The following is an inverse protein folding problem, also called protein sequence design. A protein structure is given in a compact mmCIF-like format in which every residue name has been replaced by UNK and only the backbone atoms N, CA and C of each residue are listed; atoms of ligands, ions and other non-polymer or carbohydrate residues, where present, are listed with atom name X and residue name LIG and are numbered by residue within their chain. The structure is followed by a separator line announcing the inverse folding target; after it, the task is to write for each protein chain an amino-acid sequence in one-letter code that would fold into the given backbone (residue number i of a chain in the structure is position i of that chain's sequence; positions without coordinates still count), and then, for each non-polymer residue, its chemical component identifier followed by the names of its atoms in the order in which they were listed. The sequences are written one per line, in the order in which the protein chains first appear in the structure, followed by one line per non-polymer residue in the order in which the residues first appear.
data_IF_558066047302
#
_entry.id   IF_558066047302
#
_cell.length_a   1.000
_cell.length_b   1.000
_cell.length_c   1.000
_cell.angle_alpha   90.00
_cell.angle_beta   90.00
_cell.angle_gamma   90.00
#
_symmetry.space_group_name_H-M   'P 1'
#
loop_
_entity.id
_entity.type
_entity.pdbx_description
1 polymer ?
#
# COMPACT_ATOMS: atom_id res chain seq x y z
N UNK A 1 1.75 -11.53 -4.77
CA UNK A 1 2.26 -11.24 -3.38
C UNK A 1 2.61 -11.57 -2.77
N UNK A 2 2.12 -12.68 -1.86
CA UNK A 2 2.92 -13.56 -1.31
C UNK A 2 4.09 -14.61 -1.53
N UNK A 3 4.35 -14.81 -2.81
CA UNK A 3 5.81 -15.52 -3.14
C UNK A 3 6.75 -14.14 -2.82
N UNK A 4 6.76 -12.46 -3.03
CA UNK A 4 7.44 -11.66 -3.03
C UNK A 4 7.60 -11.30 -1.78
N UNK A 5 6.47 -11.34 -0.56
CA UNK A 5 6.61 -11.21 0.82
C UNK A 5 7.58 -12.49 1.48
N UNK A 6 6.88 -13.68 1.15
CA UNK A 6 8.12 -14.58 2.16
C UNK A 6 9.15 -14.84 1.29
N UNK A 7 9.00 -14.75 -0.30
CA UNK A 7 10.39 -14.46 -0.47
C UNK A 7 11.31 -13.58 -0.91
N UNK A 8 10.79 -12.53 0.06
CA UNK A 8 12.02 -11.44 0.50
C UNK A 8 12.16 -10.70 -1.00
N UNK A 9 11.79 -10.96 -2.02
CA UNK A 9 11.96 -10.08 -3.68
C UNK A 9 11.14 -8.53 -3.39
N UNK A 10 11.86 -7.86 -4.18
CA UNK A 10 11.37 -6.34 -4.25
C UNK A 10 10.47 -5.89 -5.64
N UNK A 11 9.54 -5.29 -5.12
CA UNK A 11 8.31 -4.88 -5.71
C UNK A 11 8.33 -3.88 -5.77
N UNK A 12 8.13 -2.71 -6.71
CA UNK A 12 7.58 -1.22 -7.37
C UNK A 12 6.47 -1.19 -5.72
N UNK A 13 5.58 -1.61 -6.16
CA UNK A 13 4.36 -0.92 -5.85
C UNK A 13 4.12 -0.92 -4.13
N UNK A 14 5.19 -1.92 -3.42
CA UNK A 14 5.29 -2.34 -2.41
C UNK A 14 6.51 -1.25 -1.96
N UNK A 15 7.46 -1.08 -2.85
CA UNK A 15 8.62 -0.17 -2.25
C UNK A 15 7.90 1.54 -2.26
N UNK A 16 7.10 2.16 -2.51
CA UNK A 16 5.57 2.87 -2.49
C UNK A 16 5.89 3.14 -1.24
N UNK A 17 6.02 2.15 -0.66
CA UNK A 17 4.97 1.90 1.46
C UNK A 17 6.22 2.25 1.90
N UNK A 18 7.28 1.69 1.67
CA UNK A 18 9.06 1.32 2.40
C UNK A 18 9.54 2.16 2.36
N UNK A 19 9.76 2.96 1.22
CA UNK A 19 10.95 3.84 0.91
C UNK A 19 10.62 5.59 1.27
N UNK A 20 9.42 5.64 1.38
CA UNK A 20 8.58 6.83 1.37
C UNK A 20 8.47 6.96 3.29
N UNK A 21 8.25 5.78 3.84
CA UNK A 21 8.16 5.79 5.24
C UNK A 21 9.61 6.30 5.51
N UNK A 22 10.75 5.94 5.17
CA UNK A 22 12.08 5.95 5.28
C UNK A 22 12.25 7.48 5.28
N UNK A 23 12.06 7.87 4.29
CA UNK A 23 12.12 9.12 3.50
C UNK A 23 11.28 10.16 4.80
N UNK A 24 10.34 9.79 5.29
CA UNK A 24 9.33 10.71 6.32
C UNK A 24 10.02 10.51 7.49
N UNK A 25 10.91 9.53 7.98
CA UNK A 25 11.42 9.23 9.33
C UNK A 25 13.10 9.83 8.87
N UNK A 26 13.35 10.46 7.66
CA UNK A 26 15.21 10.85 7.69
C UNK A 26 16.03 9.64 7.56
N UNK A 27 15.87 8.35 7.54
CA UNK A 27 16.29 7.33 7.25
C UNK A 27 16.91 6.93 6.04
N UNK A 28 16.31 7.95 5.11
CA UNK A 28 16.51 7.66 3.70
C UNK A 28 16.73 8.91 2.96
N UNK A 29 17.79 9.03 2.32
CA UNK A 29 17.54 10.42 0.95
C UNK A 29 16.33 10.32 0.28
N UNK A 30 15.56 11.98 -0.25
CA UNK A 30 14.76 11.48 -1.13
C UNK A 30 15.66 10.96 -2.62
N UNK A 31 16.95 11.41 -2.84
CA UNK A 31 17.72 10.85 -4.18
C UNK A 31 17.62 9.34 -4.06
N UNK A 32 18.44 8.86 -2.81
CA UNK A 32 18.13 7.22 -2.65
C UNK A 32 17.19 6.43 -3.18
N UNK A 33 15.65 7.10 -2.37
CA UNK A 33 14.31 6.70 -2.62
C UNK A 33 13.77 6.52 -4.01
N UNK A 34 14.13 7.86 -4.91
CA UNK A 34 14.40 7.74 -6.08
C UNK A 34 14.95 6.59 -7.02
N UNK A 35 16.07 6.45 -6.39
CA UNK A 35 17.47 5.58 -7.42
C UNK A 35 16.23 3.90 -7.27
N UNK A 36 16.07 4.18 -6.04
CA UNK A 36 15.14 2.94 -5.48
C UNK A 36 14.15 2.43 -6.16
N UNK A 37 13.43 3.60 -6.73
CA UNK A 37 11.78 3.37 -7.57
C UNK A 37 12.90 3.20 -8.44
N UNK A 38 13.05 4.18 -9.76
CA UNK A 38 13.62 3.48 -10.96
C UNK A 38 13.99 1.88 -11.13
N UNK A 39 15.39 1.52 -9.96
CA UNK A 39 15.96 0.23 -10.58
C UNK A 39 14.21 -1.00 -9.89
N UNK A 40 14.01 -1.00 -9.01
CA UNK A 40 13.10 -1.56 -8.81
C UNK A 40 11.96 -1.97 -9.67
N UNK A 41 11.53 -0.44 -10.38
CA UNK A 41 10.53 -0.87 -11.24
C UNK A 41 10.93 -1.37 -12.75
N UNK A 42 12.39 -1.14 -13.02
CA UNK A 42 13.22 -1.51 -14.08
C UNK A 42 13.61 -3.49 -13.92
N UNK A 43 13.49 -3.51 -13.17
CA UNK A 43 13.85 -4.78 -12.38
C UNK A 43 12.80 -5.71 -12.40
N UNK A 44 11.52 -5.30 -12.05
CA UNK A 44 10.12 -5.72 -12.22
C UNK A 44 9.60 -5.70 -14.10
N UNK A 45 10.16 -4.93 -14.63
CA UNK A 45 9.95 -4.65 -15.94
C UNK A 45 10.56 -5.67 -16.77
N UNK A 46 11.89 -5.89 -16.41
CA UNK A 46 12.54 -6.82 -17.21
C UNK A 46 12.57 -8.42 -17.11
N UNK A 47 12.05 -8.60 -15.51
CA UNK A 47 11.61 -9.81 -15.03
C UNK A 47 10.28 -10.38 -16.06
N UNK A 48 9.08 -9.04 -15.53
CA UNK A 48 7.64 -9.27 -16.15
C UNK A 48 7.74 -9.77 -17.95
N UNK A 49 9.02 -9.27 -18.40
CA UNK A 49 9.11 -9.13 -20.19
C UNK A 49 9.59 -10.51 -20.25
N UNK A 50 10.87 -10.88 -19.44
CA UNK A 50 11.39 -12.23 -19.32
C UNK A 50 10.25 -13.46 -18.85
N UNK A 51 9.66 -13.55 -18.19
CA UNK A 51 8.83 -14.36 -17.47
C UNK A 51 7.48 -14.41 -18.83
N UNK A 52 7.03 -13.27 -19.23
CA UNK A 52 6.17 -13.32 -20.52
C UNK A 52 6.72 -14.28 -21.88
N UNK A 53 7.93 -14.07 -21.76
CA UNK A 53 8.62 -14.91 -22.96
C UNK A 53 8.47 -15.93 -22.58
N UNK A 54 8.91 -16.65 -21.11
CA UNK A 54 8.49 -18.18 -21.21
C UNK A 54 7.34 -19.01 -20.64
N UNK A 55 6.20 -17.83 -20.47
CA UNK A 55 5.23 -18.18 -21.17
C UNK A 55 4.57 -19.17 -22.22
N UNK A 56 5.07 -17.80 -23.17
CA UNK A 56 4.54 -17.85 -24.64
C UNK A 56 5.52 -19.35 -25.35
N UNK A 57 6.55 -19.53 -24.71
CA UNK A 57 7.52 -20.72 -25.56
C UNK A 57 6.89 -21.84 -25.04
N UNK A 58 6.30 -21.68 -23.61
CA UNK A 58 5.61 -23.02 -23.07
C UNK A 58 4.17 -23.52 -23.39
N UNK A 59 4.02 -22.71 -25.08
CA UNK A 59 2.82 -23.14 -25.57
C UNK A 59 1.23 -22.87 -25.12
N UNK A 60 1.32 -22.35 -23.46
CA UNK A 60 -0.22 -22.15 -23.20
C UNK A 60 -1.17 -21.37 -23.97
N UNK A 61 -0.53 -20.80 -24.76
CA UNK A 61 -1.36 -19.44 -25.84
C UNK A 61 -1.84 -20.31 -27.17
N UNK A 62 -1.15 -21.37 -27.17
CA UNK A 62 -1.34 -22.02 -28.55
C UNK A 62 -3.11 -22.46 -28.92
N UNK A 63 -3.70 -23.53 -27.85
CA UNK A 63 -4.93 -23.30 -27.91
C UNK A 63 -6.07 -22.30 -27.03
N UNK A 64 -7.40 -21.97 -27.88
CA UNK A 64 -8.11 -21.40 -27.28
C UNK A 64 -8.71 -21.83 -26.01
N UNK A 65 -8.80 -21.23 -25.18
CA UNK A 65 -9.60 -19.98 -25.25
C UNK A 65 -8.33 -19.26 -24.33
N UNK A 66 -7.39 -19.59 -24.29
CA UNK A 66 -6.30 -18.50 -23.36
C UNK A 66 -5.38 -17.64 -23.90
N UNK A 67 -5.74 -17.92 -25.32
CA UNK A 67 -5.08 -16.76 -26.43
C UNK A 67 -6.64 -15.47 -26.87
N UNK A 68 -7.32 -16.08 -26.95
CA UNK A 68 -8.56 -15.19 -27.05
C UNK A 68 -8.94 -14.27 -25.87
N UNK A 69 -8.83 -14.89 -24.29
CA UNK A 69 -9.37 -14.22 -23.17
C UNK A 69 -7.72 -13.28 -23.00
N UNK A 70 -7.12 -13.74 -22.94
CA UNK A 70 -5.66 -12.78 -22.39
C UNK A 70 -5.23 -11.49 -23.33
N UNK A 71 -5.92 -11.43 -24.88
CA UNK A 71 -6.22 -10.68 -26.03
C UNK A 71 -7.23 -9.64 -25.44
N UNK A 72 -8.48 -10.15 -25.06
CA UNK A 72 -9.66 -9.41 -24.68
C UNK A 72 -9.08 -8.70 -23.39
N UNK A 73 -8.39 -8.81 -21.92
CA UNK A 73 -7.62 -8.87 -21.23
C UNK A 73 -7.22 -7.01 -21.29
N UNK A 74 -6.08 -7.37 -22.45
CA UNK A 74 -4.70 -6.79 -22.68
C UNK A 74 -5.64 -5.74 -23.59
N UNK A 75 -6.87 -5.66 -24.38
CA UNK A 75 -7.48 -5.08 -25.04
C UNK A 75 -8.10 -3.82 -24.59
N UNK A 76 -8.76 -4.47 -23.25
CA UNK A 76 -9.65 -3.36 -22.13
C UNK A 76 -8.39 -2.43 -21.62
N UNK A 77 -7.58 -2.95 -20.87
CA UNK A 77 -6.09 -2.10 -20.63
C UNK A 77 -5.23 -1.62 -21.42
N UNK A 78 -5.63 -1.82 -22.33
CA UNK A 78 -4.51 -0.78 -23.26
C UNK A 78 -5.43 0.22 -23.87
N UNK A 79 -6.88 0.34 -23.92
CA UNK A 79 -7.77 1.21 -24.54
C UNK A 79 -8.99 2.12 -23.54
N UNK A 80 -8.76 1.47 -21.81
CA UNK A 80 -9.25 1.97 -21.02
C UNK A 80 -8.90 3.73 -20.87
N UNK A 81 -10.01 4.61 -20.69
CA UNK A 81 -9.76 6.06 -20.00
C UNK A 81 -8.44 6.80 -19.41
N UNK A 82 -7.82 7.26 -19.77
CA UNK A 82 -6.93 7.43 -18.97
C UNK A 82 -6.61 7.84 -17.75
N UNK A 83 -7.94 8.79 -17.46
CA UNK A 83 -8.09 9.29 -15.66
C UNK A 83 -8.68 7.54 -15.25
N UNK A 84 -9.50 6.45 -15.82
CA UNK A 84 -9.75 5.46 -15.28
C UNK A 84 -8.81 4.67 -14.77
N UNK A 85 -8.12 4.67 -15.29
CA UNK A 85 -6.72 3.58 -15.38
C UNK A 85 -5.52 4.26 -14.40
N UNK A 86 -5.41 5.40 -14.10
CA UNK A 86 -5.19 6.40 -12.97
C UNK A 86 -5.45 6.37 -11.43
N UNK A 87 -6.95 6.20 -11.85
CA UNK A 87 -7.98 6.04 -9.89
C UNK A 87 -8.17 4.65 -10.05
N UNK A 88 -8.32 3.59 -10.76
CA UNK A 88 -7.94 2.08 -10.46
C UNK A 88 -6.65 1.94 -10.03
N UNK A 89 -5.42 2.77 -10.70
CA UNK A 89 -4.00 2.37 -10.32
C UNK A 89 -4.14 2.94 -8.12
N UNK A 90 -4.83 4.29 -8.26
CA UNK A 90 -4.86 4.64 -6.41
C UNK A 90 -5.25 3.12 -6.06
N UNK A 91 -6.37 2.88 -6.17
CA UNK A 91 -7.36 1.80 -5.60
C UNK A 91 -6.38 0.36 -5.22
N UNK A 92 -6.00 0.19 -6.33
CA UNK A 92 -5.09 -1.26 -6.45
C UNK A 92 -3.61 -0.80 -5.57
N UNK A 93 -3.11 0.07 -5.55
CA UNK A 93 -2.06 0.46 -4.70
C UNK A 93 -2.23 0.04 -2.73
N UNK A 94 -3.31 1.19 -3.33
CA UNK A 94 -3.90 1.51 -1.88
C UNK A 94 -3.85 0.19 -1.32
N UNK A 95 -4.42 -1.00 -1.40
CA UNK A 95 -4.65 -2.20 -0.96
C UNK A 95 -3.74 -3.32 -1.14
N UNK A 96 -2.73 -2.81 -1.84
CA UNK A 96 -1.70 -3.44 -2.04
C UNK A 96 -0.75 -3.50 -0.81
N UNK A 97 -0.22 -1.80 -0.36
CA UNK A 97 0.49 -1.57 0.40
C UNK A 97 -0.35 -1.88 1.64
N UNK A 98 -1.62 -1.67 2.11
CA UNK A 98 -2.09 -2.30 3.44
C UNK A 98 -1.81 -3.88 3.69
N UNK A 99 -1.99 -4.57 2.77
CA UNK A 99 -1.27 -6.05 2.48
C UNK A 99 -0.28 -5.87 3.06
N UNK A 100 0.77 -5.57 2.78
CA UNK A 100 2.45 -5.36 3.37
C UNK A 100 1.94 -4.95 4.54
N UNK A 101 1.57 -4.08 4.71
CA UNK A 101 1.68 -3.05 6.08
C UNK A 101 1.01 -4.28 7.12
N UNK A 102 0.14 -5.27 6.60
CA UNK A 102 -1.32 -5.77 7.93
C UNK A 102 0.31 -7.59 7.65
N UNK A 103 0.70 -7.30 7.00
CA UNK A 103 2.01 -8.99 6.89
C UNK A 103 2.90 -8.37 8.11
N UNK A 104 3.31 -6.94 7.80
CA UNK A 104 4.11 -6.60 8.98
C UNK A 104 3.95 -6.86 10.44
N UNK A 105 2.93 -6.52 10.26
CA UNK A 105 1.91 -7.08 11.76
C UNK A 105 1.54 -7.99 12.21
N UNK A 106 1.57 -9.32 11.35
CA UNK A 106 1.67 -10.56 11.50
C UNK A 106 2.58 -11.24 12.21
N UNK A 107 2.16 -11.83 13.14
CA UNK A 107 3.02 -12.88 13.82
C UNK A 107 3.44 -14.43 12.85
N UNK A 108 2.06 -14.83 12.60
CA UNK A 108 2.24 -16.09 11.68
C UNK A 108 2.17 -15.89 10.40
N UNK A 109 3.16 -16.78 10.07
CA UNK A 109 2.95 -16.78 8.42
C UNK A 109 1.21 -17.11 7.45
N UNK A 110 0.23 -17.81 8.01
CA UNK A 110 -0.77 -18.25 8.08
C UNK A 110 -1.41 -16.70 7.76
N UNK A 111 -1.50 -15.79 8.91
CA UNK A 111 -1.72 -14.00 9.17
C UNK A 111 -1.56 -13.61 7.92
N UNK A 112 -0.24 -13.39 6.89
CA UNK A 112 0.17 -12.80 6.37
C UNK A 112 -0.67 -13.49 5.38
N UNK A 113 -0.71 -14.54 4.88
CA UNK A 113 -0.79 -15.16 3.69
C UNK A 113 -2.62 -14.64 3.09
N UNK A 114 -3.38 -14.74 4.26
CA UNK A 114 -4.63 -14.77 4.52
C UNK A 114 -4.89 -13.07 4.41
N UNK A 115 -4.18 -11.83 4.72
CA UNK A 115 -4.05 -10.51 4.70
C UNK A 115 -3.98 -10.18 3.11
N UNK A 116 -2.64 -10.83 2.98
CA UNK A 116 -2.22 -10.49 1.00
C UNK A 116 -3.58 -11.05 0.37
N UNK A 117 -4.30 -12.32 0.80
CA UNK A 117 -5.26 -13.11 -0.16
C UNK A 117 -6.52 -12.02 0.23
N UNK A 118 -7.07 -11.59 0.89
CA UNK A 118 -7.98 -10.52 1.08
C UNK A 118 -7.96 -9.31 0.16
N UNK A 119 -6.98 -8.67 0.66
CA UNK A 119 -6.42 -7.57 -0.45
C UNK A 119 -6.55 -7.65 -1.98
N UNK A 120 -5.70 -8.63 -2.29
CA UNK A 120 -5.23 -9.04 -3.95
C UNK A 120 -6.81 -9.14 -4.12
N UNK A 121 -8.08 -10.28 -3.66
CA UNK A 121 -9.01 -10.50 -3.94
C UNK A 121 -9.84 -9.42 -4.55
N UNK A 122 -10.16 -8.35 -3.76
CA UNK A 122 -10.92 -7.50 -4.04
C UNK A 122 -10.12 -6.44 -4.95
N UNK A 123 -8.83 -6.40 -5.00
CA UNK A 123 -8.27 -5.20 -6.10
C UNK A 123 -8.52 -6.06 -7.57
N UNK A 124 -8.14 -7.38 -7.46
CA UNK A 124 -8.75 -7.56 -8.65
C UNK A 124 -10.42 -7.87 -9.49
N UNK A 125 -10.95 -8.67 -8.42
CA UNK A 125 -11.93 -8.65 -8.25
C UNK A 125 -13.40 -7.10 -9.27
N UNK A 126 -12.79 -6.05 -8.64
CA UNK A 126 -12.96 -4.78 -8.95
C UNK A 126 -12.50 -4.24 -10.29
N UNK A 127 -11.46 -4.86 -11.19
CA UNK A 127 -11.01 -4.30 -11.96
C UNK A 127 -9.66 -3.62 -12.25
N UNK A 128 -8.91 -3.40 -10.84
CA UNK A 128 -7.93 -2.53 -10.39
C UNK A 128 -7.02 -2.70 -11.35
N UNK A 129 -6.10 -1.58 -11.08
CA UNK A 129 -4.77 -1.83 -12.25
C UNK A 129 -3.21 -1.73 -11.60
N UNK A 130 -2.99 -2.75 -11.65
CA UNK A 130 -1.16 -2.62 -11.10
C UNK A 130 0.09 -2.89 -12.31
N UNK A 131 0.44 -1.57 -12.27
CA UNK A 131 1.37 -1.66 -12.82
C UNK A 131 2.07 -2.54 -13.65
N UNK A 132 2.95 -3.28 -12.54
CA UNK A 132 3.75 -4.23 -12.57
C UNK A 132 2.93 -5.75 -12.94
N UNK A 133 1.61 -5.69 -12.91
CA UNK A 133 0.86 -6.70 -13.52
C UNK A 133 0.66 -7.15 -14.69
N UNK A 134 0.46 -5.41 -15.06
CA UNK A 134 -0.09 -4.85 -16.23
C UNK A 134 1.56 -5.08 -17.42
N UNK A 135 2.87 -5.12 -17.11
CA UNK A 135 3.71 -5.46 -18.00
C UNK A 135 4.06 -6.81 -18.09
N UNK A 136 3.02 -8.06 -17.26
CA UNK A 136 3.14 -9.04 -17.77
C UNK A 136 2.11 -9.48 -18.88
N UNK A 137 1.14 -9.21 -18.55
CA UNK A 137 -0.10 -9.09 -19.25
C UNK A 137 0.37 -8.42 -20.66
N UNK A 138 0.25 -7.36 -20.64
CA UNK A 138 0.54 -6.39 -22.26
C UNK A 138 1.79 -6.98 -22.72
N UNK A 139 2.83 -7.09 -21.87
CA UNK A 139 3.84 -8.15 -22.78
C UNK A 139 3.58 -9.19 -23.32
N UNK A 140 2.88 -10.21 -23.21
CA UNK A 140 2.37 -11.23 -23.28
C UNK A 140 1.44 -10.95 -24.71
N UNK A 141 0.91 -9.77 -24.54
CA UNK A 141 -0.68 -9.78 -25.74
C UNK A 141 0.39 -8.95 -27.01
N UNK A 142 1.45 -8.61 -26.41
CA UNK A 142 2.40 -7.77 -27.54
C UNK A 142 2.95 -8.97 -28.63
N UNK A 143 3.37 -9.91 -27.79
CA UNK A 143 4.30 -11.30 -28.31
C UNK A 143 3.22 -11.90 -28.96
N UNK A 144 2.02 -11.73 -28.98
CA UNK A 144 0.60 -12.82 -29.72
C UNK A 144 0.32 -12.02 -31.10
N UNK A 145 -0.11 -13.10 -31.65
CA UNK A 145 -0.52 -12.40 -32.64
C UNK A 145 -1.92 -11.62 -32.66
N UNK A 146 -2.08 -10.36 -32.84
CA UNK A 146 -3.38 -9.28 -32.48
C UNK A 146 -3.11 -8.30 -33.18
N UNK A 147 -4.33 -7.63 -32.83
CA UNK A 147 -5.13 -6.57 -34.03
C UNK A 147 -4.10 -4.79 -32.95
N UNK A 148 -2.95 -4.39 -33.65
CA UNK A 148 -2.33 -3.65 -33.65
C UNK A 148 -3.05 -2.02 -33.50
N UNK A 149 -3.63 -1.83 -33.72
CA UNK A 149 -5.06 -1.03 -33.47
C UNK A 149 -5.14 -0.73 -31.94
N UNK A 150 -5.67 -2.36 -31.29
CA UNK A 150 -6.12 -2.37 -30.48
C UNK A 150 -5.34 -2.16 -29.33
N UNK A 151 -4.05 -3.24 -29.76
CA UNK A 151 -2.67 -2.96 -28.34
C UNK A 151 -1.85 -2.90 -29.19
N UNK A 152 -0.73 -2.42 -28.57
CA UNK A 152 0.73 -2.38 -28.78
C UNK A 152 1.62 -1.42 -27.76
N UNK A 153 3.41 -1.58 -27.89
CA UNK A 153 4.45 -0.93 -27.12
C UNK A 153 3.95 -0.12 -26.87
N UNK A 154 3.48 1.11 -27.62
CA UNK A 154 3.26 2.27 -27.53
C UNK A 154 2.14 2.51 -26.87
N UNK A 155 0.84 1.17 -26.86
CA UNK A 155 0.12 1.89 -25.75
C UNK A 155 -0.11 0.95 -24.23
N UNK A 156 1.14 0.20 -24.42
CA UNK A 156 1.46 -0.84 -22.86
C UNK A 156 2.38 0.66 -22.36
N UNK A 157 3.45 1.43 -23.06
CA UNK A 157 4.46 2.61 -22.28
C UNK A 157 3.69 3.23 -21.94
N UNK A 158 2.79 4.62 -22.78
CA UNK A 158 2.58 5.58 -23.08
C UNK A 158 0.67 6.02 -22.78
N UNK A 159 0.11 4.66 -22.98
CA UNK A 159 -1.39 4.84 -21.96
C UNK A 159 -2.07 3.57 -21.41
N UNK A 160 -1.27 2.72 -21.19
CA UNK A 160 -1.17 2.06 -19.71
C UNK A 160 -0.94 2.37 -18.78
N UNK A 161 1.14 1.84 -18.77
CA UNK A 161 1.65 1.89 -17.35
C UNK A 161 1.96 3.38 -17.05
N UNK A 162 1.69 4.31 -18.01
CA UNK A 162 2.07 5.98 -16.90
C UNK A 162 0.78 5.93 -16.01
N UNK A 163 -0.14 6.17 -16.55
CA UNK A 163 -1.25 6.56 -15.73
C UNK A 163 -1.74 5.57 -14.63
N UNK A 164 -1.17 4.02 -14.72
CA UNK A 164 -1.40 3.25 -13.65
C UNK A 164 -0.10 3.43 -12.90
N UNK A 165 0.77 3.78 -13.28
CA UNK A 165 2.21 3.71 -12.55
C UNK A 165 1.76 5.20 -11.41
N UNK A 166 1.57 6.05 -12.24
CA UNK A 166 1.21 7.45 -11.69
C UNK A 166 0.02 7.26 -10.20
N UNK A 167 -1.25 6.41 -10.64
CA UNK A 167 -1.84 5.82 -9.51
C UNK A 167 -1.69 4.97 -8.27
N UNK A 168 -0.80 4.37 -9.04
CA UNK A 168 -0.19 3.69 -7.78
C UNK A 168 0.63 3.92 -7.05
N UNK A 169 1.64 4.98 -7.49
CA UNK A 169 2.30 5.67 -6.41
C UNK A 169 1.42 6.99 -5.57
N UNK A 170 0.74 7.15 -6.38
CA UNK A 170 -0.35 7.95 -5.34
C UNK A 170 -0.94 7.05 -4.21
N UNK A 171 -1.19 6.36 -4.88
CA UNK A 171 -2.03 4.71 -3.99
C UNK A 171 -0.96 4.69 -2.82
N UNK A 172 0.42 4.00 -3.11
CA UNK A 172 0.63 3.88 -1.88
C UNK A 172 1.53 5.11 -0.84
N UNK A 173 2.23 6.15 -1.38
CA UNK A 173 2.65 7.04 -0.96
C UNK A 173 1.54 7.94 -0.26
N UNK A 174 0.30 8.44 -0.99
CA UNK A 174 -0.05 9.79 -0.30
C UNK A 174 -1.43 8.36 0.44
N UNK A 175 -2.34 7.84 0.40
CA UNK A 175 -3.39 7.10 0.95
C UNK A 175 -2.82 6.69 2.17
N UNK A 176 -1.83 5.68 1.60
CA UNK A 176 -1.22 4.90 2.94
C UNK A 176 -0.16 5.09 4.01
N UNK A 177 1.23 5.56 3.22
CA UNK A 177 1.94 5.90 3.49
C UNK A 177 2.20 7.00 4.20
N UNK A 178 1.80 8.45 4.08
CA UNK A 178 1.71 9.70 4.33
C UNK A 178 0.75 9.91 5.57
N UNK A 179 -1.02 9.18 5.25
CA UNK A 179 -1.93 8.88 6.16
C UNK A 179 -1.84 8.63 7.49
N UNK A 180 -0.77 7.10 7.11
CA UNK A 180 -0.73 6.57 8.78
C UNK A 180 0.40 7.06 9.40
N UNK A 181 1.12 7.45 9.22
CA UNK A 181 2.54 8.41 9.42
C UNK A 181 1.48 9.50 9.97
N UNK A 182 0.85 10.55 9.60
CA UNK A 182 0.29 11.49 9.84
C UNK A 182 -0.45 11.15 11.54
N UNK A 183 -1.53 10.32 10.95
CA UNK A 183 -2.45 9.68 12.32
C UNK A 183 -1.15 9.56 13.55
N UNK A 184 -0.17 8.71 13.49
CA UNK A 184 0.89 8.37 14.05
C UNK A 184 1.17 9.02 14.84
N UNK A 185 1.87 10.31 13.83
CA UNK A 185 2.65 11.73 14.32
C UNK A 185 1.49 12.46 15.48
N UNK A 186 0.42 12.75 14.95
CA UNK A 186 -0.65 13.01 16.22
C UNK A 186 -1.06 12.20 17.05
N UNK A 187 -1.13 11.36 17.14
CA UNK A 187 -0.99 10.38 18.29
C UNK A 187 0.16 10.55 19.30
N UNK A 188 1.28 10.41 18.58
CA UNK A 188 2.28 10.47 19.45
C UNK A 188 2.42 12.16 20.46
N UNK A 189 1.88 12.91 19.42
CA UNK A 189 1.95 14.20 19.78
C UNK A 189 0.83 14.19 21.19
N UNK A 190 -0.31 14.03 21.17
CA UNK A 190 -1.22 14.27 22.07
C UNK A 190 -1.02 13.22 23.14
N UNK A 191 -0.72 12.26 22.75
CA UNK A 191 0.26 11.48 24.14
C UNK A 191 1.28 12.28 24.81
N UNK A 192 2.12 13.07 24.14
CA UNK A 192 3.18 14.28 24.98
C UNK A 192 2.64 14.80 25.57
N UNK A 193 1.78 15.61 24.98
CA UNK A 193 0.84 16.69 25.44
C UNK A 193 0.53 16.25 26.83
N UNK A 194 -0.53 15.13 27.09
CA UNK A 194 -1.07 14.71 28.17
C UNK A 194 0.05 13.95 29.34
N UNK A 195 1.31 13.50 28.69
CA UNK A 195 2.18 13.28 29.99
C UNK A 195 2.76 14.83 30.43
N UNK A 196 2.84 15.86 29.84
CA UNK A 196 3.36 17.04 29.88
C UNK A 196 2.43 17.95 30.74
N UNK A 197 0.94 17.67 31.15
CA UNK A 197 -0.45 17.78 31.51
C UNK A 197 -0.07 17.03 33.18
N UNK A 198 0.03 15.93 32.83
CA UNK A 198 0.06 15.13 34.01
C UNK A 198 1.31 15.53 34.86
N UNK A 199 2.49 15.43 34.06
CA UNK A 199 3.79 16.19 34.56
C UNK A 199 4.38 17.37 34.76
N UNK A 200 3.55 18.32 34.42
CA UNK A 200 3.47 19.71 34.72
C UNK A 200 2.55 20.42 35.88
N UNK A 201 1.56 19.33 36.40
CA UNK A 201 0.60 19.31 37.77
C UNK A 201 1.29 18.32 38.67
N UNK A 202 2.82 19.09 38.57
CA UNK A 202 3.22 18.12 39.86
C UNK A 202 2.91 18.86 41.28
N UNK A 203 2.69 17.63 42.33
CA UNK A 203 3.69 18.02 43.26
C UNK A 203 3.71 19.13 43.94
N UNK A 204 2.29 19.80 44.27
CA UNK A 204 2.44 21.39 44.30
C UNK A 204 1.21 21.51 45.48
N UNK A 205 1.26 21.56 46.98
CA UNK A 205 1.21 21.67 47.98
C UNK A 205 -0.72 20.68 47.72
N UNK A 206 -0.54 19.51 48.15
CA UNK A 206 -1.72 19.01 48.89
C UNK A 206 -1.37 20.05 50.17
N UNK A 207 -2.15 20.67 50.77
CA UNK A 207 -2.39 21.33 52.05
C UNK A 207 -2.20 20.03 53.06
N UNK A 208 -1.21 20.06 54.21
CA UNK A 208 -1.08 19.03 55.33
C UNK A 208 -2.42 19.41 55.92
N UNK A 209 -3.66 19.03 56.32
CA UNK A 209 -4.30 19.53 57.05
C UNK A 209 -5.02 18.23 57.66
N UNK A 210 -4.35 17.25 58.62
CA UNK A 210 -4.99 16.14 59.56
C UNK A 210 -5.85 16.36 59.95
N UNK A 211 -7.13 16.19 59.39
CA UNK A 211 -8.27 16.10 60.30
C UNK A 211 -8.94 14.63 60.68
N UNK A 212 -9.07 13.96 61.66
CA UNK A 212 -9.60 12.72 62.13
C UNK A 212 -10.86 12.53 61.61
N UNK A 213 -11.14 11.12 61.34
CA UNK A 213 -12.78 11.05 60.62
C UNK A 213 -13.96 11.18 61.66
N UNK A 214 -13.57 11.48 62.62
CA UNK A 214 -14.84 11.94 64.01
C UNK A 214 -14.92 13.70 63.72
N UNK A 215 -14.38 14.15 63.19
CA UNK A 215 -14.57 15.87 63.08
C UNK A 215 -15.32 16.13 61.82
N UNK A 216 -15.71 14.84 60.76
CA UNK A 216 -16.83 15.40 60.06
C UNK A 216 -18.06 14.82 60.05
N UNK A 217 -18.50 14.55 61.24
CA UNK A 217 -19.63 13.89 62.21
C UNK A 217 -20.15 15.48 62.51
N UNK A 218 -19.32 15.62 63.49
CA UNK A 218 -19.96 17.31 64.25
C UNK A 218 -20.32 17.91 63.22
N UNK A 219 -19.86 18.38 62.18
CA UNK A 219 -20.42 19.62 60.64
C UNK A 219 -21.63 19.34 60.03
N UNK A 220 -22.11 17.64 60.17
CA UNK A 220 -23.27 16.83 59.14
C UNK A 220 -24.59 17.09 60.39
N UNK A 221 -23.83 17.00 61.95
CA UNK A 221 -25.31 16.43 62.59
C UNK A 221 -25.61 18.79 63.08
N UNK A 222 -24.71 19.44 62.93
CA UNK A 222 -25.40 20.85 63.38
C UNK A 222 -25.84 21.65 62.64
N UNK A 223 -26.26 21.49 60.96
CA UNK A 223 -27.05 21.65 59.51
C UNK A 223 -28.33 21.10 59.83
N UNK A 224 -28.58 19.85 60.80
CA UNK A 224 -30.04 19.62 60.89
C UNK A 224 -30.91 19.57 62.06
N UNK A 225 -30.77 20.90 62.85
CA UNK A 225 -31.98 20.70 63.57
C UNK A 225 -33.28 21.11 62.11
#
# INVERSE_FOLDING_TARGET
MSLVIIGGAELFTGYNLLIFKGTLRGTVTLGDAMLGWFWTYLGNLGGSMLFALMIIISGIFAPDPWKSYMLEVATDKSNGPWWELFFRGIFCNWLVCLAIWSALRCTSDSGKLIMIWWCLFAFITTGMEHCVANMTILTIANLLPHDPEAISWGKMFGWNLVPVTLGNIVGGTFFVTFLYWFATAMDERGAKKMRAIKGGSGAGDLPHAGRSPEEIKDIKVKMRS
#
